data_IF_162426818325
#
_entry.id   IF_162426818325
#
_cell.length_a   1.000
_cell.length_b   1.000
_cell.length_c   1.000
_cell.angle_alpha   90.00
_cell.angle_beta   90.00
_cell.angle_gamma   90.00
#
_symmetry.space_group_name_H-M   'P 1'
#
loop_
_entity.id
_entity.type
_entity.pdbx_description
1 polymer ?
#
# COMPACT_ATOMS: atom_id res chain seq x y z
N UNK A 1 -2.66 9.25 -7.67
CA UNK A 1 -2.62 8.06 -8.89
C UNK A 1 -2.93 6.68 -8.38
N UNK A 2 -3.26 6.25 -6.75
CA UNK A 2 -3.70 5.19 -5.72
C UNK A 2 -4.97 4.99 -6.20
N UNK A 3 -6.22 6.12 -6.04
CA UNK A 3 -7.46 5.21 -6.37
C UNK A 3 -7.81 4.80 -7.64
N UNK A 4 -7.08 5.41 -8.83
CA UNK A 4 -7.50 4.70 -10.30
C UNK A 4 -6.89 3.36 -9.86
N UNK A 5 -5.53 2.65 -9.25
CA UNK A 5 -5.39 1.17 -8.80
C UNK A 5 -6.55 0.66 -7.71
N UNK A 6 -7.02 1.60 -7.20
CA UNK A 6 -8.21 0.97 -6.06
C UNK A 6 -9.67 0.70 -6.90
N UNK A 7 -9.69 1.47 -8.13
CA UNK A 7 -11.06 1.33 -8.76
C UNK A 7 -10.20 0.27 -9.59
N UNK A 8 -9.50 -0.31 -10.18
CA UNK A 8 -9.77 -1.08 -11.39
C UNK A 8 -9.13 -2.32 -10.84
N UNK A 9 -8.50 -2.38 -9.17
CA UNK A 9 -8.89 -3.68 -8.28
C UNK A 9 -9.81 -3.79 -7.96
N UNK A 10 -11.17 -3.26 -7.62
CA UNK A 10 -12.46 -3.25 -7.31
C UNK A 10 -12.76 -4.17 -8.21
N UNK A 11 -12.97 -3.59 -9.61
CA UNK A 11 -13.77 -3.91 -10.70
C UNK A 11 -12.87 -5.83 -10.83
N UNK A 12 -12.08 -6.13 -10.42
CA UNK A 12 -11.39 -7.33 -10.70
C UNK A 12 -12.75 -8.39 -9.60
N UNK A 13 -13.25 -10.07 -10.32
CA UNK A 13 -14.06 -10.20 -8.83
C UNK A 13 -12.35 -11.06 -8.06
N UNK A 14 -11.69 -11.48 -8.47
CA UNK A 14 -10.91 -11.92 -7.03
C UNK A 14 -10.59 -11.18 -5.94
N UNK A 15 -9.99 -9.77 -6.91
CA UNK A 15 -9.39 -8.98 -5.90
C UNK A 15 -10.43 -7.82 -5.09
N UNK A 16 -11.68 -7.80 -5.32
CA UNK A 16 -13.30 -7.08 -4.99
C UNK A 16 -13.74 -8.37 -3.49
N UNK A 17 -13.28 -9.39 -3.57
CA UNK A 17 -13.86 -10.10 -2.69
C UNK A 17 -12.61 -10.13 -1.32
N UNK A 18 -11.37 -9.93 -1.51
CA UNK A 18 -10.37 -10.01 -0.80
C UNK A 18 -10.87 -8.42 0.24
N UNK A 19 -10.90 -7.48 -0.88
CA UNK A 19 -10.90 -6.02 -0.67
C UNK A 19 -11.57 -5.75 0.10
N UNK A 20 -13.13 -6.11 -0.14
CA UNK A 20 -14.23 -5.52 0.24
C UNK A 20 -14.39 -6.04 2.04
N UNK A 21 -13.41 -7.36 2.40
CA UNK A 21 -13.25 -7.66 3.82
C UNK A 21 -12.11 -6.85 4.46
N UNK A 22 -11.18 -6.10 3.56
CA UNK A 22 -10.02 -5.62 4.44
C UNK A 22 -10.48 -4.46 4.80
N UNK A 23 -10.62 -4.36 6.59
CA UNK A 23 -10.93 -3.51 7.39
C UNK A 23 -9.62 -2.35 7.71
N UNK A 24 -8.29 -2.71 7.30
CA UNK A 24 -7.33 -1.82 7.27
C UNK A 24 -6.21 -2.28 6.42
N UNK A 25 -5.45 -1.47 5.55
CA UNK A 25 -4.29 -1.42 4.68
C UNK A 25 -2.91 -0.95 5.42
N UNK A 26 -2.05 -1.98 5.81
CA UNK A 26 -0.66 -1.60 6.17
C UNK A 26 0.18 -1.90 5.15
N UNK A 27 0.69 -0.57 4.49
CA UNK A 27 1.75 -0.99 3.71
C UNK A 27 2.68 -1.21 3.95
N UNK A 28 3.55 -1.99 3.31
CA UNK A 28 5.25 -2.30 3.07
C UNK A 28 6.18 -1.40 3.54
N UNK A 29 6.57 -1.18 4.49
CA UNK A 29 7.61 -0.06 4.89
C UNK A 29 9.00 -0.17 3.79
N UNK A 30 9.46 0.77 3.08
CA UNK A 30 10.31 1.25 2.63
C UNK A 30 11.68 1.11 3.73
N UNK A 31 13.14 0.56 3.61
CA UNK A 31 14.17 0.87 4.40
C UNK A 31 14.53 2.43 4.31
N UNK A 32 14.81 2.66 5.50
CA UNK A 32 14.96 4.73 5.98
C UNK A 32 15.81 5.03 4.98
N UNK A 33 17.14 4.34 3.90
CA UNK A 33 18.49 4.95 3.44
C UNK A 33 17.24 5.15 2.06
N UNK A 34 16.45 4.04 1.40
CA UNK A 34 15.78 4.20 0.01
C UNK A 34 14.64 5.49 0.38
N UNK A 35 13.96 5.59 1.68
CA UNK A 35 12.88 6.28 2.27
C UNK A 35 13.60 7.86 1.43
N UNK A 36 14.82 8.36 2.18
CA UNK A 36 15.66 9.31 1.80
C UNK A 36 16.17 9.74 0.43
N UNK A 37 16.15 8.97 0.01
CA UNK A 37 16.53 8.61 -1.65
C UNK A 37 15.33 9.14 -2.33
N UNK A 38 14.09 8.77 -2.38
CA UNK A 38 13.32 8.37 -2.68
C UNK A 38 12.08 9.22 -2.55
N UNK A 39 12.17 10.21 -2.10
CA UNK A 39 11.15 11.13 -0.52
C UNK A 39 9.40 10.43 -0.30
N UNK A 40 9.24 9.12 -0.59
CA UNK A 40 8.11 8.70 -0.05
C UNK A 40 8.34 6.91 -0.04
N UNK A 41 7.05 6.55 0.13
CA UNK A 41 6.71 5.09 0.03
C UNK A 41 6.04 5.05 -0.72
N UNK A 42 5.75 3.88 -1.94
CA UNK A 42 4.96 3.88 -3.25
C UNK A 42 3.37 3.04 -2.54
N UNK A 43 4.38 2.46 -1.38
CA UNK A 43 2.80 1.29 -0.85
C UNK A 43 2.09 1.84 0.11
N UNK A 44 2.54 3.27 0.40
CA UNK A 44 2.02 3.85 1.19
C UNK A 44 0.70 4.66 0.08
N UNK A 45 1.47 5.61 -0.69
CA UNK A 45 0.37 6.17 -1.64
C UNK A 45 -0.28 5.09 -2.61
N UNK A 46 -0.43 3.74 -2.26
CA UNK A 46 -1.24 3.17 -3.03
C UNK A 46 -2.38 2.80 -2.11
N UNK A 47 -1.99 2.27 -1.29
CA UNK A 47 -2.19 2.08 0.10
C UNK A 47 -3.72 2.82 0.21
N UNK A 48 -3.17 4.55 0.52
CA UNK A 48 -4.08 5.47 0.76
C UNK A 48 -5.14 5.52 -0.46
N UNK A 49 -5.21 5.48 -1.60
CA UNK A 49 -5.68 5.46 -2.95
C UNK A 49 -6.87 4.55 -2.79
N UNK A 50 -6.12 3.05 -2.24
CA UNK A 50 -7.07 2.03 -2.38
C UNK A 50 -8.13 1.77 -1.14
N UNK A 51 -7.56 2.76 0.08
CA UNK A 51 -8.45 2.67 1.32
C UNK A 51 -9.80 3.59 0.93
N UNK A 52 -9.49 4.80 0.12
CA UNK A 52 -10.11 5.89 0.03
C UNK A 52 -11.30 5.19 -1.46
N UNK A 53 -11.00 3.55 -1.84
CA UNK A 53 -12.14 3.30 -2.57
C UNK A 53 -13.24 2.10 -1.85
N UNK A 54 -12.00 1.43 -0.88
CA UNK A 54 -12.92 0.51 -0.33
C UNK A 54 -13.26 0.57 0.68
N UNK A 55 -13.04 2.13 1.54
CA UNK A 55 -13.60 2.30 2.60
C UNK A 55 -12.57 2.20 4.20
N UNK A 56 -11.35 1.60 3.65
CA UNK A 56 -10.35 1.11 4.69
C UNK A 56 -9.79 1.78 5.14
N UNK A 57 -9.36 1.48 6.35
CA UNK A 57 -8.04 2.69 7.18
C UNK A 57 -6.76 2.22 7.04
N UNK A 58 -5.93 3.14 6.57
CA UNK A 58 -4.51 2.60 6.38
C UNK A 58 -3.37 3.06 7.26
N UNK A 59 -2.90 2.01 8.36
CA UNK A 59 -1.77 2.46 8.75
C UNK A 59 -0.19 2.06 8.47
N UNK A 60 0.12 3.47 8.07
CA UNK A 60 1.64 3.57 7.38
C UNK A 60 2.60 2.91 8.46
N UNK A 61 2.51 3.48 9.94
CA UNK A 61 3.30 2.69 10.90
C UNK A 61 3.63 1.49 11.74
N UNK A 62 2.21 0.44 11.24
CA UNK A 62 2.38 -0.47 12.01
C UNK A 62 3.62 -1.90 11.63
N UNK A 63 4.53 -1.14 10.50
CA UNK A 63 5.37 -2.47 10.33
C UNK A 63 6.87 -1.39 10.57
N UNK A 64 7.78 -1.95 11.03
CA UNK A 64 9.41 -1.56 10.77
C UNK A 64 9.88 -2.59 9.75
N UNK A 65 10.56 -2.12 9.33
CA UNK A 65 12.12 -2.85 8.55
C UNK A 65 13.33 -2.23 8.84
N UNK A 66 13.25 -3.91 9.52
CA UNK A 66 14.92 -3.86 10.14
C UNK A 66 15.58 -4.31 9.10
N UNK A 67 15.72 -4.85 8.32
CA UNK A 67 16.53 -5.38 7.17
C UNK A 67 16.90 -4.77 5.51
N UNK A 68 17.61 -4.31 5.26
CA UNK A 68 17.93 -3.53 3.92
C UNK A 68 17.89 -4.39 2.95
N UNK A 69 17.06 -5.22 2.43
CA UNK A 69 17.24 -6.30 1.15
C UNK A 69 17.42 -5.34 -0.17
N UNK A 70 17.97 -5.64 -0.79
CA UNK A 70 17.91 -5.28 -2.27
C UNK A 70 16.48 -5.69 -2.96
N UNK A 71 16.08 -4.62 -3.31
CA UNK A 71 14.87 -5.09 -4.32
C UNK A 71 15.24 -5.44 -5.66
N UNK A 72 14.64 -6.93 -6.02
CA UNK A 72 14.99 -7.14 -7.70
C UNK A 72 14.71 -5.83 -8.28
N UNK A 73 15.62 -6.18 -9.30
CA UNK A 73 15.26 -5.30 -10.72
C UNK A 73 14.39 -5.77 -11.32
#
# INVERSE_FOLDING_TARGET
MGRILGDALTERPACRRVLHRAGLIVPVPLHQTRYLERGYNQSTMLGRGLGQVIGAEVESEALLRERATRSPR
#
